data_IF_062518038005
#
_entry.id   IF_062518038005
#
_cell.length_a   1.000
_cell.length_b   1.000
_cell.length_c   1.000
_cell.angle_alpha   90.00
_cell.angle_beta   90.00
_cell.angle_gamma   90.00
#
_symmetry.space_group_name_H-M   'P 1'
#
loop_
_entity.id
_entity.type
_entity.pdbx_description
1 polymer ?
#
# COMPACT_ATOMS: atom_id res chain seq x y z
N UNK A 1 -29.15 -19.63 -59.05
CA UNK A 1 -28.50 -21.02 -58.19
C UNK A 1 -27.22 -20.75 -57.09
N UNK A 2 -26.43 -19.53 -57.56
CA UNK A 2 -25.02 -19.45 -57.16
C UNK A 2 -24.90 -18.59 -55.56
N UNK A 3 -26.01 -17.98 -54.86
CA UNK A 3 -25.83 -17.43 -53.99
C UNK A 3 -25.73 -18.17 -52.72
N UNK A 4 -26.25 -19.37 -52.45
CA UNK A 4 -26.47 -20.80 -51.56
C UNK A 4 -25.42 -21.59 -51.16
N UNK A 5 -24.27 -21.38 -52.58
CA UNK A 5 -23.24 -22.35 -51.95
C UNK A 5 -22.14 -21.20 -50.93
N UNK A 6 -21.66 -20.02 -51.34
CA UNK A 6 -20.98 -18.95 -50.78
C UNK A 6 -21.49 -19.37 -48.83
N UNK A 7 -22.48 -19.15 -49.13
CA UNK A 7 -23.27 -19.54 -47.29
C UNK A 7 -22.46 -20.26 -46.56
N UNK A 8 -22.33 -22.10 -47.55
CA UNK A 8 -22.05 -23.11 -47.09
C UNK A 8 -20.54 -23.22 -46.64
N UNK A 9 -19.73 -22.42 -47.24
CA UNK A 9 -18.06 -22.62 -47.06
C UNK A 9 -17.94 -21.37 -46.12
N UNK A 10 -18.13 -20.46 -45.64
CA UNK A 10 -17.81 -19.16 -44.60
C UNK A 10 -18.43 -19.91 -43.14
N UNK A 11 -19.55 -21.26 -43.08
CA UNK A 11 -19.88 -21.23 -42.33
C UNK A 11 -18.78 -22.69 -41.66
N UNK A 12 -18.34 -23.37 -42.51
CA UNK A 12 -17.43 -24.45 -42.29
C UNK A 12 -16.05 -23.94 -41.92
N UNK A 13 -15.63 -22.65 -42.56
CA UNK A 13 -14.27 -22.13 -42.18
C UNK A 13 -14.63 -21.64 -40.93
N UNK A 14 -15.60 -20.63 -40.46
CA UNK A 14 -15.64 -20.52 -38.63
C UNK A 14 -15.27 -21.50 -37.92
N UNK A 15 -15.72 -22.97 -38.30
CA UNK A 15 -15.81 -23.78 -37.21
C UNK A 15 -14.69 -24.42 -37.06
N UNK A 16 -13.55 -24.37 -38.00
CA UNK A 16 -12.41 -25.23 -38.09
C UNK A 16 -11.62 -23.57 -36.96
N UNK A 17 -11.92 -22.89 -37.08
CA UNK A 17 -10.87 -21.63 -36.85
C UNK A 17 -11.19 -21.36 -35.12
N UNK A 18 -12.48 -21.85 -34.42
CA UNK A 18 -12.88 -21.85 -33.01
C UNK A 18 -11.93 -23.28 -32.64
N UNK A 19 -12.25 -24.31 -32.87
CA UNK A 19 -11.56 -25.31 -32.63
C UNK A 19 -9.96 -25.67 -32.32
N UNK A 20 -9.25 -24.81 -33.03
CA UNK A 20 -7.49 -24.26 -32.39
C UNK A 20 -7.38 -23.59 -31.62
N UNK A 21 -8.40 -22.76 -30.85
CA UNK A 21 -8.39 -21.50 -29.71
C UNK A 21 -8.53 -22.51 -28.37
N UNK A 22 -9.17 -23.53 -28.08
CA UNK A 22 -9.40 -24.31 -26.82
C UNK A 22 -8.55 -25.37 -26.29
N UNK A 23 -7.25 -25.54 -27.32
CA UNK A 23 -6.25 -26.80 -27.22
C UNK A 23 -5.09 -25.63 -25.72
N UNK A 24 -5.89 -24.98 -24.65
CA UNK A 24 -5.19 -24.54 -24.07
C UNK A 24 -4.71 -25.89 -23.17
N UNK A 25 -3.58 -26.19 -23.15
CA UNK A 25 -2.78 -27.12 -21.69
C UNK A 25 -3.24 -27.16 -20.30
N UNK A 26 -4.24 -27.69 -20.22
CA UNK A 26 -4.36 -27.19 -18.91
C UNK A 26 -3.31 -27.48 -17.55
N UNK A 27 -2.61 -26.65 -17.45
CA UNK A 27 -1.95 -26.57 -16.04
C UNK A 27 -2.88 -26.96 -15.26
N UNK A 28 -2.84 -28.32 -14.81
CA UNK A 28 -3.45 -28.69 -13.62
C UNK A 28 -2.47 -28.69 -12.75
N UNK A 29 -2.01 -27.52 -11.76
CA UNK A 29 -1.45 -27.14 -10.41
C UNK A 29 -1.65 -28.07 -9.98
N UNK A 30 -0.98 -29.06 -9.99
CA UNK A 30 -0.80 -30.49 -9.48
C UNK A 30 -0.77 -29.82 -7.76
N UNK A 31 -1.65 -30.29 -7.27
CA UNK A 31 -1.43 -30.20 -5.21
C UNK A 31 -0.51 -31.33 -4.79
N UNK A 32 0.86 -30.57 -4.62
CA UNK A 32 2.05 -31.36 -3.88
C UNK A 32 1.38 -32.40 -2.67
N UNK A 33 1.37 -33.36 -2.98
CA UNK A 33 0.66 -34.73 -1.90
C UNK A 33 1.12 -34.01 -0.45
N UNK A 34 1.98 -33.24 -0.15
CA UNK A 34 2.75 -33.23 1.18
C UNK A 34 2.73 -31.84 1.63
N UNK A 35 1.28 -30.73 1.22
CA UNK A 35 1.04 -29.57 1.81
C UNK A 35 -0.05 -30.28 2.74
N UNK A 36 -0.20 -30.25 4.24
CA UNK A 36 -0.90 -30.55 4.97
C UNK A 36 -1.13 -28.86 6.07
N UNK A 37 -2.39 -28.64 6.60
CA UNK A 37 -2.67 -27.23 7.09
C UNK A 37 -1.70 -27.35 8.14
N UNK A 38 -0.67 -27.73 8.45
CA UNK A 38 -0.11 -28.57 9.89
C UNK A 38 1.63 -28.42 9.25
N UNK A 39 1.94 -28.04 8.24
CA UNK A 39 3.25 -27.93 7.72
C UNK A 39 3.40 -26.98 6.87
N UNK A 40 4.32 -25.88 7.33
CA UNK A 40 4.33 -24.85 5.79
C UNK A 40 5.26 -25.95 4.36
N UNK A 41 4.77 -25.66 3.41
CA UNK A 41 5.37 -26.58 2.35
C UNK A 41 7.00 -25.73 2.12
N UNK A 42 7.46 -26.97 2.56
CA UNK A 42 9.30 -26.13 2.75
C UNK A 42 9.44 -26.71 1.11
N UNK A 43 9.18 -25.55 0.06
CA UNK A 43 9.94 -25.44 -1.52
C UNK A 43 11.11 -26.17 -1.32
N UNK A 44 11.29 -28.01 -2.13
CA UNK A 44 13.06 -28.22 -2.17
C UNK A 44 14.05 -26.89 -2.40
N UNK A 45 15.05 -26.53 -2.13
CA UNK A 45 15.98 -25.83 -2.13
C UNK A 45 16.12 -25.51 -3.38
N UNK A 46 15.71 -24.37 -4.51
CA UNK A 46 16.03 -24.01 -5.33
C UNK A 46 16.77 -23.26 -5.02
N UNK A 47 18.15 -23.10 -5.65
CA UNK A 47 18.77 -21.96 -5.24
C UNK A 47 18.47 -20.56 -5.18
N UNK A 48 18.27 -20.02 -3.60
CA UNK A 48 17.84 -18.85 -3.26
C UNK A 48 18.88 -17.93 -3.89
N UNK A 49 18.51 -16.84 -4.94
CA UNK A 49 19.42 -15.91 -5.22
C UNK A 49 19.97 -15.03 -4.13
N UNK A 50 21.08 -14.56 -4.45
CA UNK A 50 21.72 -13.30 -3.34
C UNK A 50 20.47 -12.42 -3.13
N UNK A 51 19.93 -12.27 -4.33
CA UNK A 51 18.77 -11.07 -4.39
C UNK A 51 17.62 -11.17 -3.50
N UNK A 52 17.13 -12.93 -3.59
CA UNK A 52 16.02 -13.30 -2.54
C UNK A 52 16.07 -13.05 -1.62
N UNK A 53 17.71 -13.66 -0.83
CA UNK A 53 18.46 -13.80 0.26
C UNK A 53 18.34 -12.46 0.98
N UNK A 54 19.07 -11.10 -0.16
CA UNK A 54 18.42 -9.73 0.75
C UNK A 54 17.49 -9.55 0.77
N UNK A 55 16.45 -9.57 -0.14
CA UNK A 55 14.72 -9.32 0.23
C UNK A 55 14.04 -9.87 1.42
N UNK A 56 14.84 -11.45 1.74
CA UNK A 56 14.14 -11.98 3.14
C UNK A 56 14.97 -11.19 4.49
N UNK A 57 16.18 -11.60 4.08
CA UNK A 57 16.96 -10.60 5.22
C UNK A 57 16.59 -9.07 5.31
N UNK A 58 16.03 -8.39 4.51
CA UNK A 58 15.47 -7.27 5.05
C UNK A 58 14.30 -6.89 5.52
N UNK A 59 12.95 -8.10 4.86
CA UNK A 59 11.59 -8.54 5.23
C UNK A 59 11.98 -8.96 7.12
N UNK A 60 12.84 -9.74 7.27
CA UNK A 60 13.55 -10.48 8.67
C UNK A 60 13.44 -9.44 9.42
N UNK A 61 14.47 -8.70 9.32
CA UNK A 61 15.02 -7.23 9.87
C UNK A 61 13.40 -6.21 10.23
N UNK A 62 12.70 -6.07 9.50
CA UNK A 62 11.35 -5.31 9.33
C UNK A 62 10.46 -6.21 10.52
N UNK A 63 10.45 -7.36 10.58
CA UNK A 63 9.68 -8.39 11.25
C UNK A 63 10.30 -8.14 13.02
N UNK A 64 11.44 -8.11 13.16
CA UNK A 64 12.36 -7.93 14.44
C UNK A 64 12.26 -6.64 15.11
N UNK A 65 11.70 -5.85 14.31
CA UNK A 65 11.81 -4.33 15.37
C UNK A 65 10.32 -4.51 15.85
N UNK A 66 10.49 -4.77 17.27
CA UNK A 66 9.31 -4.12 18.33
C UNK A 66 9.12 -3.00 17.89
N UNK A 67 7.92 -2.73 17.24
CA UNK A 67 6.53 -1.91 17.33
C UNK A 67 6.28 -1.69 18.51
N UNK A 68 7.20 -0.55 19.05
CA UNK A 68 6.40 0.36 20.04
C UNK A 68 4.99 0.39 20.09
N UNK A 69 4.52 -0.43 21.56
CA UNK A 69 3.08 -0.44 21.86
C UNK A 69 2.08 0.45 20.30
N UNK A 70 1.17 -0.16 19.69
CA UNK A 70 0.18 0.76 18.71
C UNK A 70 -0.17 2.22 19.72
N UNK A 71 0.39 3.53 19.05
CA UNK A 71 0.08 4.55 19.74
C UNK A 71 -1.33 4.47 20.13
N UNK A 72 -2.25 4.07 19.38
CA UNK A 72 -3.64 3.43 19.25
C UNK A 72 -4.30 2.43 19.46
N UNK A 73 -4.99 2.00 20.60
CA UNK A 73 -4.95 0.75 21.09
C UNK A 73 -6.13 0.18 20.45
N UNK A 74 -6.52 -1.15 19.84
CA UNK A 74 -6.76 -2.11 18.77
C UNK A 74 -8.59 -1.58 18.26
N UNK A 75 -9.03 -1.12 19.76
CA UNK A 75 -10.00 -0.44 19.93
C UNK A 75 -10.33 0.78 18.99
N UNK A 76 -9.56 1.61 19.42
CA UNK A 76 -9.99 2.81 18.46
C UNK A 76 -10.00 2.80 17.27
N UNK A 77 -9.11 1.54 16.35
CA UNK A 77 -8.83 1.68 15.17
C UNK A 77 -10.21 0.95 14.80
N UNK A 78 -10.78 0.05 15.83
CA UNK A 78 -12.66 -0.75 15.03
C UNK A 78 -13.38 0.65 15.29
N UNK A 79 -13.52 1.41 16.32
CA UNK A 79 -13.99 2.67 16.93
C UNK A 79 -13.96 3.41 15.25
N UNK A 80 -12.47 4.13 14.64
CA UNK A 80 -12.73 4.88 13.52
C UNK A 80 -13.28 3.95 12.07
N UNK A 81 -13.15 2.58 12.14
CA UNK A 81 -13.55 1.87 10.79
C UNK A 81 -15.62 1.64 11.09
N UNK A 82 -15.85 2.11 12.40
CA UNK A 82 -17.03 2.02 12.75
C UNK A 82 -17.85 3.37 12.50
N UNK A 83 -16.94 4.47 12.72
CA UNK A 83 -17.60 5.71 13.27
C UNK A 83 -17.03 6.81 12.81
N UNK A 84 -15.93 6.48 11.35
CA UNK A 84 -15.52 7.56 10.51
C UNK A 84 -14.46 8.19 10.78
N UNK A 85 -14.69 9.55 10.83
CA UNK A 85 -13.44 10.42 10.98
C UNK A 85 -13.82 11.49 12.49
N UNK A 86 -12.33 11.40 12.81
CA UNK A 86 -12.50 12.44 13.71
C UNK A 86 -11.53 14.03 13.00
N UNK A 87 -12.16 15.42 13.51
CA UNK A 87 -11.69 16.40 13.16
C UNK A 87 -10.58 16.92 14.51
N UNK A 88 -9.40 17.21 14.37
CA UNK A 88 -8.41 17.61 15.11
C UNK A 88 -8.21 19.04 14.70
N UNK A 89 -7.50 19.80 15.77
CA UNK A 89 -7.43 21.46 15.56
C UNK A 89 -6.33 21.78 14.29
N UNK A 90 -5.92 22.80 14.38
CA UNK A 90 -5.29 23.38 13.66
C UNK A 90 -3.93 23.13 13.75
N UNK A 91 -2.86 22.70 13.30
CA UNK A 91 -1.55 22.23 13.66
C UNK A 91 -0.92 23.57 13.78
N UNK A 92 -0.31 24.03 14.75
CA UNK A 92 0.12 25.42 15.59
C UNK A 92 1.35 25.70 14.44
N UNK A 93 1.20 27.05 13.93
CA UNK A 93 2.67 28.06 13.06
C UNK A 93 2.53 27.01 11.70
N UNK A 94 1.57 26.27 11.09
CA UNK A 94 1.09 26.50 9.80
C UNK A 94 0.20 27.37 9.35
N UNK A 95 0.31 27.87 7.98
CA UNK A 95 -0.26 28.44 7.26
C UNK A 95 -1.87 27.80 6.94
N UNK A 96 -2.61 28.87 6.97
CA UNK A 96 -4.18 28.46 6.96
C UNK A 96 -4.44 27.30 5.41
N UNK A 97 -3.42 27.82 4.54
CA UNK A 97 -3.82 26.48 3.35
C UNK A 97 -2.43 25.84 2.74
N UNK A 98 -2.94 24.68 1.90
CA UNK A 98 -1.55 23.75 1.66
C UNK A 98 -0.85 23.66 2.72
N UNK A 99 -1.38 23.22 3.90
CA UNK A 99 -0.24 23.01 4.91
C UNK A 99 -0.40 21.24 5.62
N UNK A 100 -0.44 20.19 4.47
CA UNK A 100 -0.18 19.34 4.92
C UNK A 100 1.52 18.88 5.49
N UNK A 101 1.96 19.49 4.38
CA UNK A 101 3.33 18.88 4.90
C UNK A 101 3.55 19.58 6.05
N UNK A 102 3.74 20.67 6.46
CA UNK A 102 3.85 21.68 7.85
C UNK A 102 2.78 20.84 8.85
N UNK A 103 1.36 20.57 9.00
CA UNK A 103 0.65 19.30 9.46
C UNK A 103 1.54 18.30 9.54
N UNK A 104 1.74 17.19 9.22
CA UNK A 104 2.93 16.40 9.61
C UNK A 104 4.48 16.16 9.45
N UNK A 105 5.34 17.52 10.00
CA UNK A 105 6.16 18.34 10.20
C UNK A 105 6.08 18.46 11.99
N UNK A 106 4.89 19.28 12.43
CA UNK A 106 4.18 18.98 13.57
C UNK A 106 3.97 18.10 14.32
N UNK A 107 3.43 17.32 13.58
CA UNK A 107 2.75 15.97 13.73
C UNK A 107 4.19 14.75 14.47
N UNK A 108 5.10 14.87 13.38
CA UNK A 108 6.37 14.02 13.47
C UNK A 108 7.20 14.45 14.20
N UNK A 109 7.92 16.04 14.11
CA UNK A 109 8.81 16.71 14.83
C UNK A 109 8.66 17.63 15.92
N UNK A 110 7.19 17.50 16.33
CA UNK A 110 6.93 18.94 17.26
C UNK A 110 7.05 20.15 17.03
N UNK A 111 7.39 20.39 16.09
CA UNK A 111 7.81 21.61 15.16
C UNK A 111 6.95 22.01 13.93
N UNK A 112 6.94 23.04 13.40
CA UNK A 112 7.17 23.40 11.69
C UNK A 112 8.28 23.59 11.51
N UNK A 113 8.64 22.60 10.26
CA UNK A 113 9.99 22.84 9.19
C UNK A 113 9.28 23.35 8.19
N UNK A 114 9.86 24.30 7.94
CA UNK A 114 9.87 24.91 6.80
C UNK A 114 10.20 24.22 4.87
N UNK A 115 11.25 23.69 5.25
CA UNK A 115 11.94 22.87 3.88
C UNK A 115 10.74 21.44 3.84
N UNK A 116 9.73 21.00 4.49
CA UNK A 116 8.74 20.74 4.60
C UNK A 116 7.29 20.42 4.28
N UNK A 117 7.08 21.98 4.26
CA UNK A 117 6.18 22.70 3.77
C UNK A 117 5.38 22.23 2.79
N UNK A 118 6.35 21.59 1.26
CA UNK A 118 5.74 21.36 0.16
C UNK A 118 5.99 19.64 0.52
N UNK A 119 4.77 19.03 0.17
CA UNK A 119 4.90 17.36 0.38
C UNK A 119 5.44 16.88 -0.86
N UNK A 120 6.26 17.22 -1.50
CA UNK A 120 7.17 16.63 -2.29
C UNK A 120 8.47 16.29 -1.81
N UNK A 121 9.20 17.00 -1.05
CA UNK A 121 10.31 17.16 -0.20
C UNK A 121 10.10 15.76 0.70
N UNK A 122 9.27 15.33 1.24
CA UNK A 122 9.10 14.19 2.10
C UNK A 122 9.29 12.78 1.42
N UNK A 123 9.19 12.96 0.13
CA UNK A 123 9.98 11.82 -0.87
C UNK A 123 11.07 11.97 -0.87
N UNK A 124 12.10 12.67 -0.08
CA UNK A 124 13.47 12.45 0.18
C UNK A 124 14.13 11.99 1.07
N UNK A 125 13.04 11.86 1.82
CA UNK A 125 13.16 10.62 3.03
C UNK A 125 13.40 9.11 2.74
N UNK A 126 14.10 7.98 3.12
CA UNK A 126 14.14 6.53 2.70
C UNK A 126 12.60 6.04 2.88
N UNK A 127 12.42 5.48 1.78
CA UNK A 127 11.73 4.64 1.79
C UNK A 127 11.30 3.19 2.44
N UNK A 128 10.30 3.04 3.37
CA UNK A 128 10.29 2.36 3.92
C UNK A 128 8.73 1.32 4.01
N UNK A 129 8.66 0.33 4.98
CA UNK A 129 7.66 -0.84 5.07
C UNK A 129 6.70 0.66 5.82
N UNK A 130 5.65 0.34 5.67
CA UNK A 130 4.35 0.90 6.69
C UNK A 130 3.83 0.79 7.85
N UNK A 131 3.99 1.84 8.82
CA UNK A 131 4.37 1.45 10.52
C UNK A 131 4.28 2.99 10.52
N UNK A 132 3.37 2.75 12.45
CA UNK A 132 2.99 3.69 13.09
C UNK A 132 4.39 4.90 13.21
N UNK A 133 4.02 6.08 13.08
CA UNK A 133 4.73 7.50 12.91
C UNK A 133 5.55 7.19 11.50
N UNK A 134 5.58 6.75 10.58
CA UNK A 134 6.06 6.57 9.13
C UNK A 134 5.11 7.50 8.59
N UNK A 135 5.47 8.02 7.44
CA UNK A 135 4.91 9.69 6.73
C UNK A 135 4.37 8.78 4.85
N UNK A 136 2.93 8.71 4.87
CA UNK A 136 2.70 8.29 3.40
C UNK A 136 2.71 9.73 2.66
N UNK A 137 3.20 9.68 1.31
CA UNK A 137 3.51 11.02 0.75
C UNK A 137 3.60 11.11 -1.03
N UNK A 138 3.16 11.83 -1.29
CA UNK A 138 3.07 12.13 -2.87
C UNK A 138 3.47 13.17 -3.25
N UNK A 139 3.54 13.73 -4.25
CA UNK A 139 3.47 15.34 -4.62
C UNK A 139 2.59 16.14 -4.22
N UNK A 140 1.39 16.09 -4.46
CA UNK A 140 0.07 17.20 -3.50
C UNK A 140 0.13 16.58 -2.57
N UNK A 141 0.19 15.79 -1.28
CA UNK A 141 -0.23 15.64 -0.39
C UNK A 141 1.21 14.61 0.57
N UNK A 142 0.31 14.75 1.64
CA UNK A 142 1.31 13.93 2.83
C UNK A 142 0.18 14.01 3.83
N UNK A 143 0.37 12.75 4.56
CA UNK A 143 -0.08 12.64 5.99
C UNK A 143 0.79 11.70 6.77
N UNK A 144 0.32 11.08 8.18
CA UNK A 144 1.34 10.59 9.02
C UNK A 144 0.32 9.54 9.42
N UNK A 145 1.31 8.00 9.34
CA UNK A 145 0.44 6.78 9.43
C UNK A 145 0.43 6.34 10.94
N UNK A 146 -0.48 6.79 12.10
CA UNK A 146 -0.98 6.38 13.26
C UNK A 146 -1.06 4.63 13.66
N UNK A 147 -1.76 4.39 12.67
CA UNK A 147 -1.68 2.56 12.79
C UNK A 147 -2.26 1.56 11.33
N UNK A 148 -1.58 0.97 11.54
CA UNK A 148 -1.58 0.19 9.71
C UNK A 148 -2.86 -0.78 10.34
N UNK A 149 -3.73 -0.68 9.27
CA UNK A 149 -5.15 -1.98 9.78
C UNK A 149 -5.51 -3.15 8.84
N UNK A 150 -4.07 -2.82 7.76
CA UNK A 150 -4.22 -4.45 7.16
C UNK A 150 -4.41 -3.99 5.76
N UNK A 151 -4.75 -4.39 4.52
CA UNK A 151 -5.25 -4.63 3.04
C UNK A 151 -4.98 -3.11 2.07
N UNK A 152 -3.66 -2.58 3.02
CA UNK A 152 -3.50 -0.74 2.47
C UNK A 152 -3.97 0.25 2.65
N UNK A 153 -4.75 0.05 4.30
CA UNK A 153 -5.69 0.63 4.75
C UNK A 153 -5.08 1.32 5.92
N UNK A 154 -5.07 2.53 6.27
CA UNK A 154 -3.96 2.98 8.02
C UNK A 154 -4.90 3.90 8.09
N UNK A 155 -4.97 4.64 9.96
CA UNK A 155 -5.62 5.36 10.82
C UNK A 155 -4.52 6.57 10.12
N UNK A 156 -4.71 7.55 9.33
CA UNK A 156 -4.14 8.58 9.10
C UNK A 156 -4.01 9.93 9.91
N UNK A 157 -3.22 10.31 10.68
CA UNK A 157 -3.07 12.09 10.62
C UNK A 157 -2.57 13.09 9.51
N UNK A 158 -3.95 13.56 8.99
CA UNK A 158 -4.28 13.97 7.59
C UNK A 158 -4.58 15.52 7.72
N UNK A 159 -3.33 16.62 7.66
CA UNK A 159 -3.73 17.68 8.04
C UNK A 159 -3.85 18.29 6.35
N UNK A 160 -4.70 19.05 6.37
CA UNK A 160 -5.03 20.37 5.19
C UNK A 160 -6.31 19.10 3.97
N UNK A 161 -7.09 18.16 4.84
CA UNK A 161 -7.53 17.07 4.25
C UNK A 161 -8.91 17.37 4.23
N UNK A 162 -9.98 17.28 2.95
CA UNK A 162 -11.60 17.47 3.27
C UNK A 162 -11.80 18.85 3.75
N UNK A 163 -11.73 20.33 2.92
CA UNK A 163 -12.40 21.54 3.46
C UNK A 163 -11.45 21.97 4.36
N UNK A 164 -9.97 21.51 4.06
CA UNK A 164 -8.72 21.80 4.66
C UNK A 164 -8.70 21.80 6.28
N UNK A 165 -9.51 20.71 6.50
CA UNK A 165 -9.24 20.13 8.02
C UNK A 165 -8.22 19.47 8.74
N UNK A 166 -7.51 19.46 9.86
CA UNK A 166 -6.83 18.36 10.06
C UNK A 166 -7.72 17.26 10.93
N UNK A 167 -7.78 15.95 9.80
CA UNK A 167 -8.52 14.85 10.49
C UNK A 167 -7.74 13.69 10.80
N UNK A 168 -8.04 12.98 11.39
CA UNK A 168 -7.80 11.68 11.93
C UNK A 168 -9.34 10.41 11.59
N UNK A 169 -8.41 9.95 10.35
CA UNK A 169 -9.26 9.11 9.75
C UNK A 169 -8.58 7.68 9.01
N UNK A 170 -9.42 6.86 8.54
CA UNK A 170 -8.47 5.78 7.28
C UNK A 170 -8.35 5.82 6.12
N UNK A 171 -7.31 6.12 5.97
CA UNK A 171 -7.01 6.17 4.21
C UNK A 171 -6.05 5.12 3.62
N UNK A 172 -6.59 4.84 2.39
CA UNK A 172 -6.09 4.08 1.67
C UNK A 172 -4.28 4.99 1.06
N UNK A 173 -3.26 3.69 1.45
CA UNK A 173 -2.23 4.08 1.03
C UNK A 173 -1.75 3.62 -0.97
N UNK A 174 -2.65 3.91 -1.37
CA UNK A 174 -2.61 3.70 -3.09
C UNK A 174 -2.32 4.83 -3.43
N UNK A 175 -1.35 4.88 -4.52
CA UNK A 175 -0.52 5.83 -5.14
C UNK A 175 0.35 6.75 -4.27
N UNK A 176 0.41 6.59 -2.75
CA UNK A 176 1.75 7.11 -1.75
C UNK A 176 2.75 6.08 -1.73
N UNK A 177 3.87 7.10 -1.56
CA UNK A 177 5.63 6.27 -1.16
C UNK A 177 5.43 6.17 0.62
N UNK A 178 6.09 4.96 0.73
CA UNK A 178 6.06 5.57 2.12
C UNK A 178 7.60 5.85 2.88
N UNK A 179 7.60 6.65 3.52
CA UNK A 179 9.29 6.89 3.85
C UNK A 179 9.23 6.90 5.36
N UNK A 180 10.04 7.40 5.84
CA UNK A 180 10.86 6.90 7.31
C UNK A 180 11.61 8.30 7.48
N UNK A 181 10.23 9.25 8.07
CA UNK A 181 11.24 10.77 8.48
C UNK A 181 12.21 10.98 9.56
N UNK A 182 12.78 9.81 10.09
CA UNK A 182 13.71 9.40 11.35
C UNK A 182 14.96 9.09 10.55
N UNK A 183 14.49 8.86 9.21
CA UNK A 183 16.10 7.99 8.59
C UNK A 183 16.76 8.52 7.38
N UNK A 184 16.99 10.26 8.50
CA UNK A 184 18.07 11.43 7.44
C UNK A 184 17.16 11.50 6.35
N UNK A 185 17.65 12.77 5.33
CA UNK A 185 17.49 13.07 4.11
C UNK A 185 18.80 12.21 3.20
N UNK A 186 18.35 11.80 1.89
CA UNK A 186 19.39 11.11 1.37
C UNK A 186 19.95 11.98 0.48
#
# INVERSE_FOLDING_TARGET
MIRAVFLGALALACAFVFSLFFAVPGWSAGLHPECNVTMPCVAPSAAVSRRDRARVARADRYRNVEFGAPMYPPETARSFLAHGTQILPHPLGCPRRAFCGCGAAVEVFGRPIRSLWLAANWLRFPRTAPAPGMVAARRGHVFVIKQVLGSGKVLAYDANSGGRRTRLHVRSLAGFVVVDPRGGVS
#
